data_IF_410316683608
#
_entry.id   IF_410316683608
#
_cell.length_a   1.000
_cell.length_b   1.000
_cell.length_c   1.000
_cell.angle_alpha   90.00
_cell.angle_beta   90.00
_cell.angle_gamma   90.00
#
_symmetry.space_group_name_H-M   'P 1'
#
loop_
_entity.id
_entity.type
_entity.pdbx_description
1 polymer ?
#
# COMPACT_ATOMS: atom_id res chain seq x y z
N UNK A 1 9.91 -10.29 20.10
CA UNK A 1 10.24 -9.13 19.84
C UNK A 1 9.46 -9.45 18.61
N UNK A 2 9.03 -8.12 18.77
CA UNK A 2 7.82 -7.69 17.72
C UNK A 2 8.39 -7.82 16.23
N UNK A 3 7.81 -7.98 15.34
CA UNK A 3 8.34 -8.32 13.64
C UNK A 3 8.36 -6.74 13.06
N UNK A 4 9.25 -6.78 12.33
CA UNK A 4 10.14 -5.66 11.94
C UNK A 4 8.56 -4.88 11.01
N UNK A 5 8.20 -6.09 10.47
CA UNK A 5 6.78 -5.92 9.64
C UNK A 5 5.80 -5.34 9.84
N UNK A 6 5.60 -5.12 11.58
CA UNK A 6 4.50 -4.82 12.15
C UNK A 6 5.07 -3.16 12.08
N UNK A 7 6.21 -2.52 12.39
CA UNK A 7 6.62 -1.29 12.81
C UNK A 7 5.96 -0.55 11.99
N UNK A 8 6.52 -0.68 10.67
CA UNK A 8 6.05 0.23 9.57
C UNK A 8 4.60 -0.12 8.81
N UNK A 9 3.96 -0.75 8.83
CA UNK A 9 2.72 -1.49 8.15
C UNK A 9 1.45 -0.62 9.42
N UNK A 10 0.60 0.06 8.04
CA UNK A 10 -0.68 0.70 8.75
C UNK A 10 -1.31 -0.01 7.69
N UNK A 11 -2.27 -0.43 8.35
CA UNK A 11 -3.88 -0.78 7.50
C UNK A 11 -5.06 -0.19 7.89
N UNK A 12 -6.04 -0.40 6.78
CA UNK A 12 -6.97 0.65 6.62
C UNK A 12 -8.40 -0.05 7.13
N UNK A 13 -9.34 -0.12 7.89
CA UNK A 13 -10.66 -0.60 8.22
C UNK A 13 -11.63 0.34 7.38
N UNK A 14 -12.10 0.09 6.29
CA UNK A 14 -12.81 1.05 5.66
C UNK A 14 -14.26 1.65 6.19
N UNK A 15 -14.92 -0.14 6.60
CA UNK A 15 -15.97 0.00 7.35
C UNK A 15 -16.14 0.93 8.84
N UNK A 16 -15.13 1.05 9.30
CA UNK A 16 -14.56 2.15 10.35
C UNK A 16 -14.89 3.09 10.13
N UNK A 17 -13.61 3.09 9.18
CA UNK A 17 -13.60 5.19 8.77
C UNK A 17 -14.44 5.61 8.01
N UNK A 18 -15.60 4.78 7.51
CA UNK A 18 -16.89 5.47 6.80
C UNK A 18 -17.82 5.37 7.90
N UNK A 19 -17.86 5.05 9.24
CA UNK A 19 -18.93 5.23 10.44
C UNK A 19 -18.48 6.30 11.00
N UNK A 20 -17.10 6.73 11.00
CA UNK A 20 -16.87 7.98 11.87
C UNK A 20 -17.69 9.05 11.48
N UNK A 21 -18.53 9.97 13.00
CA UNK A 21 -18.18 11.23 12.82
C UNK A 21 -17.76 12.52 12.62
N UNK A 22 -16.84 11.78 11.45
CA UNK A 22 -15.79 13.15 11.02
C UNK A 22 -16.18 13.39 9.27
N UNK A 23 -16.90 14.21 8.82
CA UNK A 23 -17.18 14.20 6.65
C UNK A 23 -16.17 14.59 6.54
N UNK A 24 -15.05 15.30 7.23
CA UNK A 24 -13.64 15.36 6.69
C UNK A 24 -13.48 14.47 6.14
N UNK A 25 -12.47 13.37 6.95
CA UNK A 25 -12.51 11.96 7.06
C UNK A 25 -13.17 11.17 6.04
N UNK A 26 -14.30 10.62 6.31
CA UNK A 26 -15.35 10.16 5.46
C UNK A 26 -15.04 10.60 4.01
N UNK A 27 -15.00 11.66 3.43
CA UNK A 27 -14.84 12.27 2.61
C UNK A 27 -13.29 12.01 1.79
N UNK A 28 -12.53 11.53 2.55
CA UNK A 28 -11.15 11.18 1.81
C UNK A 28 -11.12 9.95 1.64
N UNK A 29 -11.91 9.14 2.55
CA UNK A 29 -12.04 7.48 2.75
C UNK A 29 -12.78 7.07 1.12
N UNK A 30 -14.12 8.01 0.90
CA UNK A 30 -14.53 7.91 -0.52
C UNK A 30 -14.04 8.20 -1.58
N UNK A 31 -12.91 9.60 -1.38
CA UNK A 31 -12.21 9.39 -2.21
C UNK A 31 -11.42 8.74 -2.66
N UNK A 32 -10.63 7.63 -1.62
CA UNK A 32 -9.63 6.52 -2.36
C UNK A 32 -10.52 5.40 -2.69
N UNK A 33 -11.56 4.88 -2.09
CA UNK A 33 -12.76 4.00 -2.56
C UNK A 33 -12.66 4.29 -4.31
N UNK A 34 -13.16 5.63 -4.19
CA UNK A 34 -13.56 6.13 -6.00
C UNK A 34 -12.04 6.12 -6.62
N UNK A 35 -11.15 6.11 -6.62
CA UNK A 35 -9.62 6.14 -6.47
C UNK A 35 -8.98 4.53 -7.42
N UNK A 36 -10.11 3.54 -6.89
CA UNK A 36 -9.57 2.29 -7.03
C UNK A 36 -8.70 1.74 -6.15
N UNK A 37 -8.32 2.12 -4.76
CA UNK A 37 -6.89 1.63 -3.84
C UNK A 37 -7.42 1.09 -2.86
N UNK A 38 -9.34 0.89 -2.25
CA UNK A 38 -9.34 0.11 -1.66
C UNK A 38 -9.34 -1.05 -1.54
N UNK A 39 -8.79 -1.93 -2.66
CA UNK A 39 -8.49 -3.21 -2.83
C UNK A 39 -7.22 -3.50 -1.85
N UNK A 40 -6.13 -2.06 -2.15
CA UNK A 40 -4.48 -2.40 -1.71
C UNK A 40 -4.82 -2.04 -0.55
N UNK A 41 -5.47 -1.05 0.01
CA UNK A 41 -5.50 -0.70 1.46
C UNK A 41 -6.48 -1.20 2.72
N UNK A 42 -7.58 -1.67 1.65
CA UNK A 42 -8.17 -2.47 2.67
C UNK A 42 -7.94 -4.51 2.98
N UNK A 43 -7.26 -4.58 1.96
CA UNK A 43 -6.63 -5.81 1.58
C UNK A 43 -6.80 -6.75 3.32
N UNK A 44 -6.97 -8.02 2.99
CA UNK A 44 -6.94 -9.13 4.60
C UNK A 44 -5.64 -8.45 5.44
N UNK A 45 -5.80 -7.84 6.77
CA UNK A 45 -4.84 -8.26 7.51
C UNK A 45 -4.16 -9.22 7.72
N UNK A 46 -3.34 -9.91 7.04
CA UNK A 46 -3.10 -11.13 7.29
C UNK A 46 -1.27 -11.14 6.74
N UNK A 47 -0.64 -11.84 7.86
CA UNK A 47 1.08 -11.61 7.85
C UNK A 47 1.44 -12.93 7.97
N UNK A 48 2.30 -13.70 6.83
CA UNK A 48 3.04 -14.74 6.75
C UNK A 48 4.52 -14.96 6.98
N UNK A 49 5.06 -14.63 8.48
CA UNK A 49 6.38 -13.91 8.31
C UNK A 49 7.46 -14.43 8.06
N UNK A 50 7.64 -15.80 7.93
CA UNK A 50 8.91 -16.61 7.48
C UNK A 50 8.65 -16.40 6.04
N UNK A 51 7.31 -16.52 5.51
CA UNK A 51 7.21 -16.08 4.14
C UNK A 51 7.69 -14.68 3.46
N UNK A 52 7.79 -13.50 4.48
CA UNK A 52 8.04 -12.48 4.63
C UNK A 52 9.62 -12.34 4.46
N UNK A 53 10.18 -13.17 4.98
CA UNK A 53 11.49 -13.39 5.42
C UNK A 53 12.16 -13.43 4.19
N UNK A 54 11.81 -14.80 3.47
CA UNK A 54 12.22 -15.27 2.60
C UNK A 54 12.54 -14.81 1.74
N UNK A 55 11.06 -14.33 0.88
CA UNK A 55 10.87 -13.18 0.06
C UNK A 55 11.63 -11.97 -0.20
N UNK A 56 11.96 -11.31 1.45
CA UNK A 56 12.51 -10.36 1.37
C UNK A 56 14.46 -10.28 0.83
N UNK A 57 14.73 -11.74 1.48
CA UNK A 57 15.99 -12.32 1.80
C UNK A 57 16.42 -12.34 0.01
N UNK A 58 15.52 -12.71 -0.38
CA UNK A 58 15.68 -13.47 -2.04
C UNK A 58 15.19 -12.87 -2.69
N UNK A 59 14.72 -11.74 -2.73
CA UNK A 59 14.01 -11.07 -3.22
C UNK A 59 15.16 -9.93 -4.38
N UNK A 60 14.58 -9.39 -5.92
CA UNK A 60 15.30 -8.89 -6.77
C UNK A 60 14.05 -8.28 -7.38
N UNK A 61 14.70 -7.39 -8.18
CA UNK A 61 14.13 -6.78 -9.96
C UNK A 61 14.94 -7.41 -10.88
N UNK A 62 14.25 -8.05 -11.29
CA UNK A 62 14.63 -8.22 -12.76
C UNK A 62 13.61 -8.14 -13.99
N UNK A 63 14.39 -7.54 -15.08
CA UNK A 63 13.38 -7.48 -16.71
C UNK A 63 11.95 -6.19 -16.26
N UNK A 64 12.19 -5.07 -15.16
CA UNK A 64 11.22 -4.79 -14.68
C UNK A 64 10.36 -5.52 -13.36
N UNK A 65 10.27 -6.97 -13.27
CA UNK A 65 9.25 -7.83 -13.11
C UNK A 65 9.91 -7.94 -10.80
N UNK A 66 9.15 -8.14 -10.32
CA UNK A 66 9.63 -8.38 -8.70
C UNK A 66 9.86 -9.98 -8.78
N UNK A 67 11.57 -10.62 -8.72
CA UNK A 67 11.37 -12.04 -8.39
C UNK A 67 11.90 -11.85 -6.79
N UNK A 68 11.11 -13.43 -6.54
CA UNK A 68 12.04 -13.80 -5.45
C UNK A 68 11.88 -15.37 -5.49
N UNK A 69 12.33 -16.11 -4.40
CA UNK A 69 12.12 -17.80 -3.87
C UNK A 69 11.60 -17.49 -2.38
N UNK A 70 10.83 -18.21 -2.42
CA UNK A 70 9.87 -18.44 -1.03
C UNK A 70 9.79 -20.18 -0.96
N UNK A 71 10.00 -20.19 0.15
CA UNK A 71 10.37 -21.72 0.65
C UNK A 71 10.72 -22.84 -0.67
N UNK A 72 11.68 -22.24 -1.47
CA UNK A 72 12.28 -22.81 -2.82
C UNK A 72 11.47 -22.63 -3.66
N UNK A 73 10.23 -22.14 -4.02
CA UNK A 73 9.21 -22.35 -4.54
C UNK A 73 9.43 -20.91 -5.63
N UNK A 74 10.06 -20.34 -6.90
CA UNK A 74 10.33 -19.21 -7.78
C UNK A 74 9.07 -18.38 -7.71
N UNK A 75 9.17 -17.08 -7.51
CA UNK A 75 8.12 -16.10 -7.24
C UNK A 75 8.42 -15.06 -8.10
N UNK A 76 7.35 -14.71 -9.04
CA UNK A 76 7.29 -13.88 -10.02
C UNK A 76 6.36 -13.11 -9.96
N UNK A 77 6.41 -11.96 -9.99
CA UNK A 77 5.22 -10.82 -10.04
C UNK A 77 5.12 -9.35 -10.76
N UNK A 78 4.49 -9.28 -11.76
CA UNK A 78 4.56 -8.88 -12.58
C UNK A 78 3.13 -7.45 -12.27
N UNK A 79 3.50 -6.22 -12.47
CA UNK A 79 2.34 -5.26 -12.11
C UNK A 79 1.03 -5.34 -12.64
N UNK A 80 0.81 -6.32 -13.94
CA UNK A 80 -0.56 -6.63 -13.73
C UNK A 80 -0.89 -7.98 -13.04
N UNK A 81 -0.04 -8.77 -12.22
CA UNK A 81 -0.79 -9.67 -11.35
C UNK A 81 -0.79 -8.77 -9.81
N UNK A 82 0.18 -7.41 -10.21
CA UNK A 82 -0.10 -6.50 -8.86
C UNK A 82 -1.32 -6.04 -9.03
N UNK A 83 -1.94 -5.68 -10.33
CA UNK A 83 -2.62 -4.91 -10.26
C UNK A 83 -4.56 -5.44 -9.91
N UNK A 84 -4.30 -7.09 -10.66
CA UNK A 84 -5.51 -8.10 -10.29
C UNK A 84 -5.72 -8.71 -8.98
N UNK A 85 -4.61 -8.88 -8.20
CA UNK A 85 -4.67 -9.08 -6.67
C UNK A 85 -5.43 -7.88 -6.16
N UNK A 86 -5.57 -6.95 -6.29
CA UNK A 86 -5.66 -5.62 -5.44
C UNK A 86 -6.75 -4.73 -6.39
N UNK A 87 -7.22 -5.28 -7.91
CA UNK A 87 -8.40 -4.62 -8.35
C UNK A 87 -8.26 -3.28 -8.19
N UNK A 88 -6.99 -2.63 -8.78
CA UNK A 88 -6.41 -1.31 -9.27
C UNK A 88 -6.65 -0.68 -10.62
N UNK A 89 -7.23 0.43 -10.60
CA UNK A 89 -7.68 0.76 -12.18
C UNK A 89 -6.21 0.71 -12.76
N UNK A 90 -6.36 -0.21 -13.90
CA UNK A 90 -4.91 -0.18 -14.60
C UNK A 90 -5.95 0.98 -16.00
N UNK A 91 -5.13 1.96 -15.72
CA UNK A 91 -5.85 3.09 -16.48
C UNK A 91 -4.70 2.70 -17.97
N UNK A 92 -5.23 2.86 -19.12
CA UNK A 92 -4.72 2.64 -20.62
C UNK A 92 -4.17 4.35 -20.56
N UNK A 93 -2.68 4.40 -20.20
CA UNK A 93 -2.13 5.92 -20.27
C UNK A 93 -2.21 6.97 -21.31
N UNK A 94 -3.12 7.86 -20.91
CA UNK A 94 -3.25 9.27 -21.79
C UNK A 94 -1.72 10.20 -21.47
N UNK A 95 -0.30 10.36 -21.85
CA UNK A 95 0.46 10.76 -22.19
C UNK A 95 0.22 12.19 -20.93
N UNK A 96 0.91 12.32 -19.75
CA UNK A 96 0.76 13.89 -18.75
C UNK A 96 2.00 14.29 -18.38
N UNK A 97 2.60 15.03 -18.73
CA UNK A 97 3.62 15.92 -18.77
C UNK A 97 4.42 15.24 -17.18
N UNK A 98 5.31 14.63 -17.25
CA UNK A 98 6.41 13.91 -16.28
C UNK A 98 7.39 14.80 -15.25
N UNK A 99 7.30 16.40 -15.33
CA UNK A 99 7.85 17.19 -14.13
C UNK A 99 6.55 17.75 -13.54
N UNK A 100 5.87 17.67 -13.48
CA UNK A 100 4.89 18.13 -12.37
C UNK A 100 4.60 17.67 -11.35
N UNK A 101 4.01 15.62 -11.61
CA UNK A 101 4.16 15.22 -10.66
C UNK A 101 5.03 14.51 -9.13
N UNK A 102 6.47 15.32 -9.85
CA UNK A 102 6.94 15.11 -8.73
C UNK A 102 6.70 15.57 -7.29
N UNK A 103 6.24 16.83 -7.58
CA UNK A 103 5.82 17.81 -6.41
C UNK A 103 5.08 17.30 -5.56
N UNK A 104 3.81 16.79 -6.16
CA UNK A 104 2.18 16.79 -5.75
C UNK A 104 2.63 14.96 -5.42
N UNK A 105 3.49 14.73 -5.65
CA UNK A 105 3.75 13.43 -4.84
C UNK A 105 4.20 13.21 -3.83
N UNK A 106 5.29 14.24 -3.78
CA UNK A 106 5.70 14.69 -2.34
C UNK A 106 5.04 14.72 -1.42
N UNK A 107 4.09 16.14 -2.11
CA UNK A 107 3.01 16.55 -0.99
C UNK A 107 2.47 15.29 -0.42
N UNK A 108 1.80 14.33 -1.37
CA UNK A 108 0.76 13.35 -0.54
C UNK A 108 1.81 12.17 0.14
N UNK A 109 2.99 12.29 0.03
CA UNK A 109 3.79 11.61 0.90
C UNK A 109 3.83 12.17 2.45
N UNK A 110 4.06 12.83 2.20
CA UNK A 110 4.33 13.87 3.37
C UNK A 110 3.23 14.37 3.95
N UNK A 111 1.72 14.58 3.52
CA UNK A 111 0.49 14.63 4.14
C UNK A 111 -0.01 13.28 4.50
N UNK A 112 0.25 12.35 3.53
CA UNK A 112 0.01 10.92 4.23
C UNK A 112 0.76 10.54 6.15
N UNK A 113 2.20 11.20 5.62
CA UNK A 113 3.23 10.57 7.02
C UNK A 113 2.28 11.19 8.28
N UNK A 114 2.51 12.84 7.53
CA UNK A 114 1.81 13.57 9.23
C UNK A 114 0.50 13.43 9.43
N UNK A 115 -0.80 12.75 8.55
CA UNK A 115 -2.11 12.54 9.21
C UNK A 115 -1.93 11.36 10.02
N UNK A 116 -1.64 10.30 9.82
CA UNK A 116 -1.06 9.43 9.90
C UNK A 116 0.23 9.36 11.31
N UNK A 117 0.14 10.19 11.24
CA UNK A 117 1.35 10.64 12.65
C UNK A 117 0.22 11.26 13.92
N UNK A 118 -1.01 11.52 13.37
CA UNK A 118 -1.54 12.34 14.16
C UNK A 118 -2.31 11.56 15.15
N UNK A 119 -2.10 11.26 16.59
CA UNK A 119 -2.43 10.46 17.21
C UNK A 119 -4.20 10.74 17.53
N UNK A 120 -4.78 9.61 17.72
CA UNK A 120 -6.28 9.13 17.53
C UNK A 120 -7.45 10.11 18.39
N UNK A 121 -6.70 11.40 18.88
CA UNK A 121 -7.08 12.04 19.73
C UNK A 121 -7.05 14.13 19.70
N UNK A 122 -6.21 13.89 18.68
CA UNK A 122 -5.46 15.38 18.30
C UNK A 122 -6.30 15.37 16.65
N UNK A 123 -7.07 15.30 16.19
CA UNK A 123 -7.65 15.75 14.26
C UNK A 123 -8.72 16.68 14.82
N UNK A 124 -8.11 17.95 15.62
CA UNK A 124 -8.76 19.01 15.74
C UNK A 124 -7.78 19.94 14.87
N UNK A 125 -8.63 20.52 13.71
CA UNK A 125 -7.90 21.58 12.69
C UNK A 125 -6.66 21.52 12.02
N UNK A 126 -6.38 20.43 12.01
CA UNK A 126 -5.45 19.86 10.41
C UNK A 126 -6.69 20.46 9.42
N UNK A 127 -6.70 21.23 8.66
CA UNK A 127 -7.83 22.02 8.01
C UNK A 127 -8.18 21.08 6.85
N UNK A 128 -9.61 20.99 7.00
CA UNK A 128 -10.44 20.37 5.49
C UNK A 128 -9.64 20.88 4.26
N UNK A 129 -9.06 21.90 4.37
CA UNK A 129 -8.70 22.36 2.79
C UNK A 129 -7.28 21.45 2.43
N UNK A 130 -6.68 20.80 3.24
CA UNK A 130 -5.47 19.90 3.37
C UNK A 130 -5.85 18.34 2.42
N UNK A 131 -6.70 18.10 3.13
CA UNK A 131 -7.79 17.17 2.58
C UNK A 131 -8.40 17.39 1.29
N UNK A 132 -8.56 18.63 0.86
CA UNK A 132 -9.52 18.59 0.03
C UNK A 132 -8.65 18.99 -0.86
N UNK A 133 -7.36 19.44 -1.54
CA UNK A 133 -5.78 19.21 -1.80
C UNK A 133 -5.18 18.03 -2.17
N UNK A 134 -5.88 16.86 -1.16
CA UNK A 134 -5.43 15.41 -1.53
C UNK A 134 -6.30 14.94 -2.03
N UNK A 135 -7.53 15.02 -1.97
CA UNK A 135 -8.97 14.62 -2.75
C UNK A 135 -8.97 15.09 -3.95
N UNK A 136 -8.31 16.60 -4.20
CA UNK A 136 -8.29 17.27 -5.58
C UNK A 136 -7.15 16.46 -6.53
N UNK A 137 -5.83 16.46 -6.03
CA UNK A 137 -4.96 15.34 -6.47
C UNK A 137 -5.68 14.12 -6.95
N UNK A 138 -6.05 13.37 -6.28
CA UNK A 138 -6.23 11.67 -6.43
C UNK A 138 -7.79 11.79 -7.18
N UNK A 139 -8.42 12.54 -7.03
CA UNK A 139 -9.66 12.83 -8.11
C UNK A 139 -9.64 13.93 -8.96
N UNK A 140 -8.81 14.65 -9.28
CA UNK A 140 -8.45 15.65 -10.49
C UNK A 140 -7.54 15.45 -11.47
N UNK A 141 -6.24 14.77 -10.65
CA UNK A 141 -5.46 13.96 -11.66
C UNK A 141 -5.40 12.94 -11.76
N UNK A 142 -5.64 12.28 -12.94
CA UNK A 142 -5.82 10.64 -13.57
C UNK A 142 -4.36 9.71 -13.01
N UNK A 143 -4.05 9.28 -11.50
CA UNK A 143 -3.04 8.71 -11.72
C UNK A 143 -3.06 7.49 -11.90
N UNK A 144 -2.05 6.91 -12.43
CA UNK A 144 -2.18 5.46 -12.46
C UNK A 144 -1.11 4.97 -11.42
N UNK A 145 -2.17 4.51 -10.19
CA UNK A 145 -1.94 4.06 -9.20
C UNK A 145 -1.29 2.78 -8.90
N UNK A 146 -1.39 1.80 -10.09
CA UNK A 146 -0.90 0.56 -10.18
C UNK A 146 0.55 0.97 -10.24
N UNK A 147 0.81 1.63 -11.31
CA UNK A 147 2.54 2.09 -11.76
C UNK A 147 2.93 2.31 -10.78
N UNK A 148 2.25 3.62 -10.03
CA UNK A 148 3.03 4.04 -8.82
C UNK A 148 3.49 3.45 -8.07
N UNK A 149 2.36 2.52 -7.05
CA UNK A 149 2.35 1.78 -6.42
C UNK A 149 3.49 0.26 -6.46
N UNK A 150 3.44 -0.15 -8.16
CA UNK A 150 4.20 -1.38 -8.14
C UNK A 150 5.78 -0.61 -8.43
N UNK A 151 6.12 0.51 -9.05
CA UNK A 151 7.53 0.99 -8.66
C UNK A 151 8.08 1.34 -7.42
N UNK A 152 7.64 1.66 -6.10
CA UNK A 152 7.03 1.72 -4.83
C UNK A 152 7.81 0.27 -4.30
N UNK A 153 6.65 -0.95 -5.05
CA UNK A 153 7.01 -2.60 -4.31
C UNK A 153 8.29 -2.64 -4.72
N UNK A 154 8.79 -2.59 -6.00
CA UNK A 154 10.39 -2.91 -6.91
C UNK A 154 11.82 -2.14 -5.88
N UNK A 155 11.05 -1.18 -5.55
CA UNK A 155 12.21 -0.22 -4.99
C UNK A 155 12.70 -1.05 -3.24
N UNK A 156 11.69 -1.47 -2.90
CA UNK A 156 11.11 -1.81 -1.88
C UNK A 156 12.08 -3.75 -1.47
N UNK A 157 11.68 -4.21 -2.50
CA UNK A 157 12.27 -5.67 -2.97
C UNK A 157 14.11 -5.35 -3.34
N UNK A 158 14.36 -3.97 -3.82
CA UNK A 158 15.80 -4.17 -4.50
C UNK A 158 16.90 -4.26 -3.10
N UNK A 159 17.69 -5.31 -3.24
CA UNK A 159 18.38 -5.36 -1.76
C UNK A 159 19.66 -3.81 -1.74
N UNK A 160 19.58 -3.31 -2.31
CA UNK A 160 20.69 -2.08 -1.98
C UNK A 160 20.06 -0.78 -1.73
N UNK A 161 19.21 -1.12 -1.20
CA UNK A 161 18.46 -0.42 -0.36
C UNK A 161 17.69 -0.63 1.21
N UNK A 162 17.62 0.16 2.09
CA UNK A 162 17.30 -0.44 3.50
C UNK A 162 15.96 -0.71 3.22
N UNK A 163 15.77 -2.01 2.84
CA UNK A 163 14.68 -3.10 2.59
C UNK A 163 13.00 -2.05 3.28
N UNK A 164 12.11 -1.04 3.10
CA UNK A 164 11.06 -0.78 3.90
C UNK A 164 10.17 -2.16 3.58
N UNK A 165 9.58 -2.15 4.82
CA UNK A 165 8.93 -3.80 4.75
C UNK A 165 7.52 -3.11 4.99
N UNK A 166 6.66 -1.60 4.36
CA UNK A 166 5.44 -1.38 4.74
C UNK A 166 4.53 -1.90 3.84
N UNK A 167 4.87 -2.71 2.89
CA UNK A 167 3.45 -3.55 2.17
C UNK A 167 3.91 -4.92 2.65
N UNK A 168 4.07 -5.29 3.78
CA UNK A 168 4.05 -6.69 3.90
C UNK A 168 3.04 -7.04 3.84
N UNK A 169 1.43 -6.60 4.54
CA UNK A 169 0.23 -7.30 4.44
C UNK A 169 -0.06 -7.56 2.95
N UNK A 170 -0.19 -6.39 1.96
CA UNK A 170 -0.15 -6.49 0.79
C UNK A 170 0.85 -7.74 0.12
N UNK A 171 2.00 -7.92 0.78
CA UNK A 171 2.85 -9.09 -0.38
C UNK A 171 2.25 -9.93 0.67
N UNK A 172 2.14 -10.29 1.77
CA UNK A 172 1.29 -12.12 2.34
C UNK A 172 0.17 -12.42 1.68
N UNK A 173 -1.05 -10.97 0.88
CA UNK A 173 -1.70 -11.50 0.42
C UNK A 173 -1.52 -12.11 -1.35
N UNK A 174 -0.28 -11.44 -1.85
CA UNK A 174 0.11 -12.06 -3.58
C UNK A 174 0.81 -13.13 -3.05
N UNK A 175 1.15 -13.35 -2.23
CA UNK A 175 2.04 -14.66 -2.12
C UNK A 175 0.75 -15.63 -1.80
N UNK A 176 0.07 -15.34 -0.60
CA UNK A 176 -1.12 -16.22 -0.83
C UNK A 176 -1.99 -17.15 -2.25
N UNK A 177 -2.21 -15.66 -3.08
CA UNK A 177 -2.43 -16.44 -4.38
C UNK A 177 -1.22 -16.94 -5.43
N UNK A 178 -0.52 -16.97 -5.05
CA UNK A 178 0.30 -17.82 -5.76
C UNK A 178 0.36 -19.35 -5.69
N UNK A 179 0.07 -20.20 -7.01
CA UNK A 179 0.15 -21.28 -7.48
C UNK A 179 0.97 -22.22 -6.86
N UNK A 180 0.59 -23.63 -5.77
CA UNK A 180 1.66 -24.12 -5.24
C UNK A 180 2.92 -23.06 -4.32
N UNK A 181 2.42 -22.69 -3.58
CA UNK A 181 3.23 -21.86 -2.72
C UNK A 181 2.81 -22.00 -1.49
N UNK A 182 3.16 -23.33 -0.51
CA UNK A 182 2.51 -23.21 0.76
C UNK A 182 2.97 -22.63 1.69
N UNK A 183 2.39 -21.75 2.28
CA UNK A 183 2.97 -20.58 3.26
C UNK A 183 3.04 -21.45 4.67
N UNK A 184 3.50 -20.01 5.59
CA UNK A 184 3.18 -20.73 6.96
C UNK A 184 1.97 -20.30 8.01
N UNK A 185 2.10 -20.70 9.08
CA UNK A 185 1.12 -19.75 10.10
C UNK A 185 0.66 -18.45 10.13
N UNK A 186 -0.17 -18.15 9.68
CA UNK A 186 -0.76 -16.70 9.69
C UNK A 186 -0.41 -16.17 10.89
N UNK A 187 0.04 -14.83 11.25
CA UNK A 187 -0.29 -14.25 12.60
C UNK A 187 -1.60 -12.80 12.07
N UNK A 188 -2.19 -12.74 13.04
CA UNK A 188 -3.14 -12.11 13.74
C UNK A 188 -2.93 -10.34 13.36
N UNK A 189 -2.96 -9.57 12.28
CA UNK A 189 -2.56 -7.72 12.51
C UNK A 189 -2.51 -7.53 13.82
N UNK A 190 -1.72 -6.99 14.79
CA UNK A 190 -2.19 -6.02 15.63
C UNK A 190 -2.99 -5.39 15.40
N UNK A 191 -4.42 -5.02 16.29
CA UNK A 191 -5.68 -4.49 16.32
C UNK A 191 -5.09 -2.64 16.28
N UNK A 192 -4.05 -2.44 17.16
CA UNK A 192 -3.71 -0.96 17.56
C UNK A 192 -2.92 -0.53 16.02
N UNK A 193 -2.75 -1.34 15.51
CA UNK A 193 -1.87 -0.56 13.90
C UNK A 193 -2.94 -0.55 12.89
N UNK A 194 -4.83 -0.93 12.96
CA UNK A 194 -5.61 -1.10 12.06
C UNK A 194 -6.15 0.60 12.27
N UNK A 195 -6.08 1.48 11.22
CA UNK A 195 -6.78 2.27 11.14
C UNK A 195 -8.90 2.40 10.69
N UNK A 196 -9.34 2.49 12.75
CA UNK A 196 -10.70 2.18 12.43
C UNK A 196 -11.22 3.47 13.04
#
# INVERSE_FOLDING_TARGET
MASSFYTNTLHVDFESVLAMDNPGMVSVFNALMASGLEGFLGCPAVLYEAALVDFFENGSVRDGLVVSTVNGVPVEITEQLFAEAFELPVDVSTSGKKSQMKIEYLLLCDIMAKTISVKAGSFNAITTEKFLMLTAIVCGVRINWTSVLFNIFKKMVNPGTKQAKGFSIQISLLLENILNLELDESSEFPSSKILT
#
